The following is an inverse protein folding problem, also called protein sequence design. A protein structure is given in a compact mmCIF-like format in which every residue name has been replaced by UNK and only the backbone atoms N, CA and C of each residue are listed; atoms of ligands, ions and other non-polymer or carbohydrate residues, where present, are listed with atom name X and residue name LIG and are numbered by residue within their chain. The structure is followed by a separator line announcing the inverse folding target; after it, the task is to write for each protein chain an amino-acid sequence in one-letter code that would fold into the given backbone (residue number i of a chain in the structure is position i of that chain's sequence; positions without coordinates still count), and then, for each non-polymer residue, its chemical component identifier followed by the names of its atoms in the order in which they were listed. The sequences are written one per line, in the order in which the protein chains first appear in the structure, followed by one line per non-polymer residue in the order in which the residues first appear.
data_IF_576466444135
#
_entry.id   IF_576466444135
#
_cell.length_a   1.000
_cell.length_b   1.000
_cell.length_c   1.000
_cell.angle_alpha   90.00
_cell.angle_beta   90.00
_cell.angle_gamma   90.00
#
_symmetry.space_group_name_H-M   'P 1'
#
loop_
_entity.id
_entity.type
_entity.pdbx_description
1 polymer ?
#
# COMPACT_ATOMS: atom_id res chain seq x y z
N UNK A 1 9.94 13.35 2.32
CA UNK A 1 10.09 12.59 3.54
C UNK A 1 8.43 11.87 4.10
N UNK A 2 8.85 10.93 4.79
CA UNK A 2 8.43 9.75 5.54
C UNK A 2 7.82 10.32 6.45
N UNK A 3 6.35 10.04 6.74
CA UNK A 3 4.86 10.66 7.38
C UNK A 3 4.00 9.71 7.54
N UNK A 4 3.18 9.93 8.37
CA UNK A 4 2.32 9.65 8.81
C UNK A 4 0.45 9.87 8.54
N UNK A 5 0.00 9.64 7.98
CA UNK A 5 -1.37 10.47 7.92
C UNK A 5 -1.98 10.58 9.22
N UNK A 6 -1.96 11.31 10.14
CA UNK A 6 -2.51 10.85 11.25
C UNK A 6 -4.15 10.90 11.72
N UNK A 7 -4.49 11.70 10.75
CA UNK A 7 -6.33 11.70 10.42
C UNK A 7 -6.78 10.31 10.06
N UNK A 8 -5.82 9.07 9.90
CA UNK A 8 -6.07 7.35 9.74
C UNK A 8 -5.48 6.90 11.10
N UNK A 9 -4.77 7.12 11.55
CA UNK A 9 -4.27 6.52 12.95
C UNK A 9 -5.52 5.65 14.01
N UNK A 10 -5.41 4.27 13.78
CA UNK A 10 -6.15 3.35 14.72
C UNK A 10 -5.75 3.74 16.25
N UNK A 11 -6.93 4.67 16.64
CA UNK A 11 -6.32 5.22 18.17
C UNK A 11 -7.36 3.93 19.53
N UNK A 12 -8.27 3.56 18.56
CA UNK A 12 -9.28 2.42 19.52
C UNK A 12 -9.63 1.30 18.47
N UNK A 13 -9.75 0.31 18.56
CA UNK A 13 -10.22 -1.14 17.48
C UNK A 13 -10.36 -2.02 18.85
N UNK A 14 -11.47 -3.07 18.61
CA UNK A 14 -11.77 -4.10 19.37
C UNK A 14 -10.51 -5.34 19.56
N UNK A 15 -8.88 -5.08 18.52
CA UNK A 15 -8.14 -5.66 18.43
C UNK A 15 -6.82 -4.32 19.16
N UNK A 16 -6.59 -4.60 20.45
CA UNK A 16 -6.01 -3.76 20.93
C UNK A 16 -4.91 -3.63 20.73
N UNK A 17 -3.85 -4.99 20.03
CA UNK A 17 -2.56 -4.55 19.65
C UNK A 17 -2.86 -3.86 18.51
N UNK A 18 -3.91 -3.34 17.68
CA UNK A 18 -4.10 -2.55 17.13
C UNK A 18 -4.00 -0.61 17.31
N UNK A 19 -4.35 -0.40 18.47
CA UNK A 19 -4.19 0.62 18.98
C UNK A 19 -3.00 1.29 19.05
N UNK A 20 -2.69 2.79 18.74
CA UNK A 20 -1.65 3.42 18.39
C UNK A 20 -2.13 4.99 18.56
N UNK A 21 -0.97 5.79 19.43
CA UNK A 21 -1.36 6.81 19.48
C UNK A 21 -0.12 8.16 18.71
N UNK A 22 -0.40 9.15 18.75
CA UNK A 22 0.90 10.08 17.90
C UNK A 22 2.23 10.09 19.23
N UNK A 23 1.91 9.89 20.25
CA UNK A 23 3.07 9.40 20.98
C UNK A 23 3.87 8.10 20.44
N UNK A 24 3.42 7.20 19.29
CA UNK A 24 4.19 6.10 18.51
C UNK A 24 4.85 6.95 17.00
N UNK A 25 4.71 8.26 17.19
CA UNK A 25 5.65 8.97 16.11
C UNK A 25 5.33 8.16 14.72
N UNK A 26 5.86 7.79 14.04
CA UNK A 26 5.94 7.33 12.63
C UNK A 26 5.05 5.71 12.73
N UNK A 27 5.30 5.22 14.09
CA UNK A 27 5.25 3.71 14.11
C UNK A 27 3.49 3.79 14.40
N UNK A 28 2.76 3.12 13.52
CA UNK A 28 1.15 2.72 13.64
C UNK A 28 0.53 1.87 12.92
N UNK A 29 -0.68 1.63 12.82
CA UNK A 29 -1.99 1.51 12.20
C UNK A 29 -2.93 2.36 11.53
N UNK A 30 -3.14 2.16 10.62
CA UNK A 30 -3.81 2.96 9.44
C UNK A 30 -4.92 2.86 8.56
N UNK A 31 -6.55 3.00 8.50
CA UNK A 31 -6.97 2.89 8.30
C UNK A 31 -7.37 3.52 7.06
N UNK A 32 -7.01 3.45 5.96
CA UNK A 32 -7.88 4.81 4.77
C UNK A 32 -8.96 3.94 4.40
N UNK A 33 -9.71 5.17 4.12
CA UNK A 33 -11.15 4.59 3.18
C UNK A 33 -10.89 6.01 1.81
N UNK A 34 -10.85 4.58 0.54
CA UNK A 34 -10.68 5.57 -0.71
C UNK A 34 -11.80 5.25 -1.22
N UNK A 35 -12.66 6.34 -1.78
CA UNK A 35 -14.10 6.49 -2.46
C UNK A 35 -13.61 5.85 -3.72
N UNK A 36 -14.51 4.83 -4.04
CA UNK A 36 -14.34 4.26 -5.29
C UNK A 36 -15.70 5.23 -5.99
N UNK A 37 -15.10 5.41 -7.19
CA UNK A 37 -16.78 5.86 -8.38
C UNK A 37 -16.77 4.76 -9.31
N UNK A 38 -17.23 3.67 -8.96
CA UNK A 38 -18.23 2.52 -10.04
C UNK A 38 -18.49 1.32 -9.37
N UNK A 39 -19.97 1.12 -10.07
CA UNK A 39 -20.75 -0.39 -9.46
C UNK A 39 -19.40 -1.27 -10.44
N UNK A 40 -19.04 -2.20 -9.14
CA UNK A 40 -18.85 -3.27 -9.86
C UNK A 40 -19.82 -4.17 -10.05
N UNK A 41 -20.02 -4.64 -11.70
CA UNK A 41 -21.04 -5.38 -12.00
C UNK A 41 -20.54 -7.15 -11.73
N UNK A 42 -20.59 -7.89 -10.75
CA UNK A 42 -19.70 -9.47 -10.73
C UNK A 42 -21.05 -9.87 -12.13
N UNK A 43 -20.39 -10.05 -12.93
CA UNK A 43 -20.56 -11.28 -13.82
C UNK A 43 -21.52 -12.47 -13.58
N UNK A 44 -21.99 -13.22 -13.44
CA UNK A 44 -21.86 -14.37 -12.84
C UNK A 44 -21.66 -15.23 -14.34
N UNK A 45 -22.01 -16.62 -13.69
CA UNK A 45 -21.23 -17.71 -14.53
C UNK A 45 -21.30 -17.28 -16.77
N UNK A 46 -22.73 -17.10 -16.26
CA UNK A 46 -23.60 -16.55 -17.95
C UNK A 46 -23.16 -15.54 -18.36
N UNK A 47 -21.97 -14.52 -17.84
CA UNK A 47 -21.71 -13.61 -18.20
C UNK A 47 -22.53 -11.98 -18.34
N UNK A 48 -24.23 -12.54 -17.36
CA UNK A 48 -24.94 -11.63 -16.57
C UNK A 48 -24.43 -10.60 -15.69
N UNK A 49 -24.49 -9.64 -15.43
CA UNK A 49 -24.00 -8.56 -14.77
C UNK A 49 -25.51 -8.56 -13.33
N UNK A 50 -24.68 -9.27 -12.41
CA UNK A 50 -25.68 -8.85 -10.75
C UNK A 50 -24.87 -7.51 -10.85
N UNK A 51 -25.94 -7.07 -10.14
CA UNK A 51 -25.79 -5.85 -8.89
C UNK A 51 -25.23 -6.22 -7.86
N UNK A 52 -23.92 -6.64 -7.38
CA UNK A 52 -23.36 -7.11 -6.27
C UNK A 52 -23.55 -5.77 -5.37
N UNK A 53 -23.22 -5.76 -4.15
CA UNK A 53 -23.12 -5.12 -3.29
C UNK A 53 -21.69 -4.34 -3.22
N UNK A 54 -21.50 -3.12 -4.13
CA UNK A 54 -20.05 -2.64 -4.59
C UNK A 54 -19.93 -1.18 -2.91
N UNK A 55 -19.22 -2.04 -1.84
CA UNK A 55 -18.84 -0.75 -1.32
C UNK A 55 -18.37 0.37 -1.80
N UNK A 56 -18.86 1.76 -1.45
CA UNK A 56 -18.35 2.93 -2.00
C UNK A 56 -16.65 3.26 -2.18
N UNK A 57 -16.18 2.28 -0.56
CA UNK A 57 -14.80 2.32 -0.75
C UNK A 57 -14.10 1.31 -0.54
N UNK A 58 -12.83 1.53 -0.95
CA UNK A 58 -11.79 0.36 -1.00
C UNK A 58 -11.35 0.32 0.55
N UNK A 59 -10.96 -0.24 1.67
CA UNK A 59 -10.17 -0.17 3.21
C UNK A 59 -8.71 -0.45 2.63
N UNK A 60 -7.92 0.39 2.72
CA UNK A 60 -6.43 0.37 3.12
C UNK A 60 -6.26 -0.01 4.30
N UNK A 61 -5.70 -1.22 4.92
CA UNK A 61 -4.79 -1.39 6.39
C UNK A 61 -3.66 -1.33 5.95
N UNK A 62 -2.86 -0.11 6.54
CA UNK A 62 -1.59 -0.01 6.66
C UNK A 62 -1.28 0.09 8.21
N UNK A 63 0.00 -0.84 8.36
CA UNK A 63 0.77 -0.37 9.43
C UNK A 63 2.80 -0.40 8.65
N UNK A 64 2.78 0.98 9.62
CA UNK A 64 4.23 1.82 9.37
C UNK A 64 4.96 1.96 10.38
N UNK A 65 6.22 1.82 9.86
CA UNK A 65 7.23 2.10 10.64
C UNK A 65 8.35 2.70 10.17
N UNK A 66 9.44 3.24 10.60
CA UNK A 66 10.53 3.61 10.25
C UNK A 66 12.21 3.34 11.37
N UNK A 67 11.79 1.88 11.67
CA UNK A 67 12.67 1.80 12.74
C UNK A 67 14.02 0.84 11.96
N UNK A 68 14.55 0.20 12.22
CA UNK A 68 15.86 -0.79 11.88
C UNK A 68 16.76 -0.25 10.62
N UNK A 69 16.61 1.00 10.16
CA UNK A 69 16.97 1.36 9.21
C UNK A 69 16.09 1.48 7.77
N UNK A 70 15.00 1.35 8.02
CA UNK A 70 13.85 1.16 6.86
C UNK A 70 12.66 2.12 7.11
N UNK A 71 12.29 2.80 6.28
CA UNK A 71 10.87 3.47 6.21
C UNK A 71 9.95 2.61 5.63
N UNK A 72 9.06 2.13 6.51
CA UNK A 72 8.32 0.49 5.55
C UNK A 72 6.60 0.55 6.44
N UNK A 73 5.62 0.20 5.24
CA UNK A 73 4.66 0.45 4.85
C UNK A 73 3.82 -1.36 4.34
N UNK A 74 3.75 -2.09 5.72
CA UNK A 74 2.45 -3.13 4.93
C UNK A 74 1.19 -2.59 4.71
N UNK A 75 0.36 -3.25 3.56
CA UNK A 75 -0.38 -2.88 3.06
C UNK A 75 -1.28 -3.97 2.71
N UNK A 76 -2.64 -4.44 3.31
CA UNK A 76 -3.27 -5.19 2.99
C UNK A 76 -5.03 -4.57 2.50
N UNK A 77 -5.92 -5.69 1.85
CA UNK A 77 -7.35 -4.88 1.74
C UNK A 77 -8.37 -5.72 3.07
N UNK A 78 -8.05 -5.71 4.23
CA UNK A 78 -9.32 -6.94 5.07
C UNK A 78 -11.02 -7.42 4.65
N UNK A 79 -11.04 -6.04 3.20
CA UNK A 79 -12.65 -6.31 2.81
C UNK A 79 -12.35 -6.87 1.29
N UNK A 80 -10.94 -7.38 1.06
CA UNK A 80 -11.14 -7.69 -0.48
C UNK A 80 -10.77 -8.98 -0.32
N UNK A 81 -10.30 -10.04 -0.99
CA UNK A 81 -10.07 -10.98 -1.18
C UNK A 81 -9.19 -11.42 -2.23
N UNK A 82 -7.79 -10.36 -2.07
CA UNK A 82 -7.61 -10.52 -3.28
C UNK A 82 -6.07 -9.29 -2.62
N UNK A 83 -5.02 -9.20 -3.92
CA UNK A 83 -3.91 -8.53 -3.14
C UNK A 83 -4.19 -7.11 -3.22
N UNK A 84 -3.44 -5.94 -2.75
CA UNK A 84 -3.27 -4.62 -3.45
C UNK A 84 -2.67 -4.87 -4.80
N UNK A 85 -3.56 -3.74 -5.91
CA UNK A 85 -2.85 -3.79 -7.11
C UNK A 85 -2.59 -2.86 -6.72
N UNK A 86 -1.67 -2.63 -8.38
CA UNK A 86 0.03 -1.55 -8.29
C UNK A 86 -0.75 0.09 -8.33
N UNK A 87 -2.27 0.59 -8.74
CA UNK A 87 -2.53 1.69 -8.53
C UNK A 87 -2.90 1.70 -7.28
N UNK A 88 -3.88 0.79 -6.45
CA UNK A 88 -3.62 1.29 -4.81
C UNK A 88 -2.21 1.00 -4.21
N UNK A 89 -1.30 0.14 -4.66
CA UNK A 89 0.02 0.90 -4.09
C UNK A 89 0.61 1.84 -3.94
N UNK A 90 0.13 3.14 -5.37
CA UNK A 90 0.75 3.90 -5.36
C UNK A 90 -0.05 4.92 -4.65
N UNK A 91 -1.72 5.11 -5.06
CA UNK A 91 -2.15 5.78 -3.60
C UNK A 91 -1.69 5.52 -2.21
N UNK A 92 -1.38 3.91 -1.45
CA UNK A 92 -0.69 4.20 -0.41
C UNK A 92 0.69 5.13 -0.21
N UNK A 93 1.58 4.85 -1.35
CA UNK A 93 2.92 5.80 -1.83
C UNK A 93 2.73 6.99 -0.85
N UNK A 94 1.62 7.83 -1.97
CA UNK A 94 1.62 9.04 -1.98
C UNK A 94 0.78 9.40 -0.98
N UNK A 95 0.27 9.19 0.05
CA UNK A 95 -0.08 9.13 1.54
C UNK A 95 0.78 9.20 2.78
N UNK A 96 2.58 8.07 2.39
CA UNK A 96 3.29 7.98 3.09
C UNK A 96 4.72 8.60 2.92
N UNK A 97 4.93 9.17 1.58
CA UNK A 97 6.11 9.18 1.19
C UNK A 97 5.74 10.82 0.18
N UNK A 98 6.67 11.45 -0.20
CA UNK A 98 6.74 12.50 -1.05
C UNK A 98 6.91 11.54 -2.68
N UNK A 99 6.37 12.28 -3.61
CA UNK A 99 6.10 11.86 -4.71
C UNK A 99 7.69 11.56 -5.33
N UNK A 100 8.90 12.18 -5.34
CA UNK A 100 9.98 12.12 -5.46
C UNK A 100 10.97 11.05 -4.48
N UNK A 101 10.00 10.26 -3.40
CA UNK A 101 10.99 9.71 -2.63
C UNK A 101 10.91 8.03 -3.56
N UNK A 102 11.89 7.70 -3.88
CA UNK A 102 12.12 5.91 -4.21
C UNK A 102 11.78 5.33 -3.15
N UNK A 103 10.22 4.09 -3.45
CA UNK A 103 10.22 3.16 -2.82
C UNK A 103 9.85 2.18 -3.57
N UNK A 104 10.26 1.07 -2.69
CA UNK A 104 10.79 -0.32 -3.14
C UNK A 104 9.59 -1.44 -2.81
N UNK A 105 9.51 -2.80 -3.68
CA UNK A 105 8.56 -3.69 -3.21
C UNK A 105 10.00 -4.64 -3.67
N UNK A 106 10.36 -5.73 -2.35
CA UNK A 106 11.27 -6.69 -2.89
C UNK A 106 10.26 -8.51 -3.11
N UNK A 107 10.68 -9.01 -3.92
CA UNK A 107 10.35 -10.40 -3.71
C UNK A 107 11.67 -11.16 -3.14
N UNK A 108 11.74 -10.95 -2.12
CA UNK A 108 12.91 -12.16 -0.88
C UNK A 108 12.83 -13.31 -1.59
N UNK A 109 14.05 -13.67 -1.58
CA UNK A 109 14.37 -14.98 -1.84
C UNK A 109 13.24 -16.22 -1.12
N UNK A 110 13.02 -17.16 -1.59
CA UNK A 110 11.73 -18.22 -1.02
C UNK A 110 12.45 -18.42 0.57
N UNK A 111 13.28 -19.31 0.36
CA UNK A 111 13.94 -19.59 1.72
C UNK A 111 13.76 -18.29 3.01
N UNK A 112 13.62 -17.32 2.70
CA UNK A 112 13.37 -16.29 3.47
C UNK A 112 12.21 -15.31 3.55
N UNK A 113 10.89 -16.17 2.69
CA UNK A 113 9.83 -15.43 2.78
C UNK A 113 9.04 -16.25 3.99
N UNK A 114 9.01 -14.87 5.03
CA UNK A 114 8.21 -14.50 6.32
C UNK A 114 6.89 -14.07 5.67
N UNK A 115 5.50 -15.37 5.59
CA UNK A 115 4.56 -14.81 5.32
C UNK A 115 3.05 -14.83 6.80
N UNK A 116 3.04 -14.30 7.29
CA UNK A 116 2.26 -14.06 8.59
C UNK A 116 0.70 -13.23 7.88
N UNK A 117 0.66 -13.45 6.50
CA UNK A 117 -0.78 -12.70 6.28
C UNK A 117 -0.80 -12.74 4.57
N UNK A 118 -1.37 -13.86 3.94
CA UNK A 118 -1.49 -14.51 2.44
C UNK A 118 -1.76 -13.02 1.62
N UNK A 119 -2.60 -11.83 2.11
CA UNK A 119 -2.66 -10.77 1.44
C UNK A 119 -2.38 -9.21 1.47
N UNK A 120 -0.85 -9.48 1.69
CA UNK A 120 -0.25 -8.30 2.26
C UNK A 120 0.88 -7.78 1.27
N UNK A 121 0.98 -6.69 0.65
CA UNK A 121 2.29 -6.12 0.11
C UNK A 121 2.97 -5.49 0.39
N UNK A 122 4.18 -4.78 0.31
CA UNK A 122 4.88 -3.89 1.10
C UNK A 122 5.78 -3.11 0.36
N UNK A 123 6.01 -1.62 1.11
CA UNK A 123 6.61 -0.38 0.64
C UNK A 123 7.57 -0.49 1.73
N UNK A 124 9.07 -0.17 0.77
CA UNK A 124 10.67 0.18 1.95
C UNK A 124 10.90 1.13 1.24
N UNK A 125 11.95 2.18 2.07
CA UNK A 125 12.85 2.90 1.92
C UNK A 125 13.95 2.79 2.41
N UNK A 126 15.02 2.79 1.79
CA UNK A 126 16.18 2.53 3.45
C UNK A 126 16.41 3.83 3.68
N UNK A 127 16.57 4.25 5.17
CA UNK A 127 16.68 5.42 5.80
C UNK A 127 18.34 5.21 5.71
N UNK A 128 19.44 6.48 5.40
CA UNK A 128 20.51 6.91 4.79
C UNK A 128 21.22 6.04 3.70
N UNK A 129 20.90 5.80 3.04
CA UNK A 129 21.17 5.01 1.70
C UNK A 129 20.31 5.29 0.56
N UNK A 130 21.41 5.52 -0.07
CA UNK A 130 20.49 5.78 -1.77
C UNK A 130 20.46 4.14 -2.15
N UNK A 131 19.02 4.12 -3.00
CA UNK A 131 18.91 3.01 -3.46
C UNK A 131 19.36 3.03 -5.22
N UNK A 132 20.02 1.81 -5.29
CA UNK A 132 20.75 1.65 -6.39
C UNK A 132 19.50 2.26 -7.91
N UNK A 133 19.77 2.80 -9.01
CA UNK A 133 18.70 3.24 -9.87
C UNK A 133 19.84 2.30 -11.27
N UNK A 134 18.80 1.95 -11.94
CA UNK A 134 19.12 1.45 -13.09
C UNK A 134 18.89 2.60 -13.73
N UNK A 135 19.97 2.63 -15.15
CA UNK A 135 20.04 3.62 -16.13
C UNK A 135 18.79 3.93 -16.31
N UNK A 136 18.25 5.23 -17.06
CA UNK A 136 16.95 5.61 -17.18
C UNK A 136 16.67 4.80 -18.26
N UNK A 137 17.56 4.42 -19.22
CA UNK A 137 17.32 4.08 -20.75
C UNK A 137 17.01 2.70 -20.40
N UNK A 138 16.74 1.72 -19.24
CA UNK A 138 16.07 0.58 -19.14
C UNK A 138 14.75 0.87 -18.53
N UNK A 139 14.37 1.97 -18.39
CA UNK A 139 12.82 2.69 -17.97
C UNK A 139 12.23 2.97 -18.87
N UNK A 140 12.97 3.62 -19.66
CA UNK A 140 12.21 4.19 -21.31
C UNK A 140 12.76 4.98 -22.14
N UNK A 141 12.35 5.17 -23.08
CA UNK A 141 13.32 6.58 -24.25
C UNK A 141 12.73 7.58 -23.87
N UNK A 142 13.46 8.81 -23.46
CA UNK A 142 12.67 10.04 -22.75
C UNK A 142 12.51 10.46 -24.14
N UNK A 143 12.51 10.41 -25.34
CA UNK A 143 12.70 10.81 -26.17
C UNK A 143 10.89 10.96 -27.08
N UNK A 144 10.37 9.23 -26.61
CA UNK A 144 9.36 9.00 -27.31
C UNK A 144 8.32 9.68 -25.94
N UNK A 145 8.66 10.52 -25.54
CA UNK A 145 7.12 10.52 -23.99
C UNK A 145 6.43 9.26 -23.61
N UNK A 146 5.54 9.59 -23.03
CA UNK A 146 4.46 8.56 -22.91
C UNK A 146 3.42 8.17 -24.03
N UNK A 147 3.82 6.53 -24.35
CA UNK A 147 2.90 5.74 -25.09
C UNK A 147 1.46 5.72 -24.97
N UNK A 148 0.37 5.84 -25.53
CA UNK A 148 -0.77 5.08 -25.16
C UNK A 148 -1.53 4.57 -25.91
#
# INVERSE_FOLDING_TARGET
MFKVPEEFRIRKSKNLAFNTTSEDGNKGVFAIKKPVKKKYGVRNKFGDLKEGVSRSFILYMCIASNEMGWEHVSVSLPLEKRLPTWDEMCDVKAFFWDSTDMVIQYHPAEKDYVNNHSRVLHLWRPIDQEVPKPPPEMIGVKSLGTLE
#
